data_IF_517950364646
#
_entry.id   IF_517950364646
#
_cell.length_a   1.000
_cell.length_b   1.000
_cell.length_c   1.000
_cell.angle_alpha   90.00
_cell.angle_beta   90.00
_cell.angle_gamma   90.00
#
_symmetry.space_group_name_H-M   'P 1'
#
loop_
_entity.id
_entity.type
_entity.pdbx_description
1 polymer ?
#
# COMPACT_ATOMS: atom_id res chain seq x y z
N UNK A 1 21.51 2.71 8.32
CA UNK A 1 20.21 3.16 8.59
C UNK A 1 19.59 3.98 7.82
N UNK A 2 18.33 4.17 6.90
CA UNK A 2 17.93 4.59 5.72
C UNK A 2 17.13 5.93 6.19
N UNK A 3 16.14 5.71 7.59
CA UNK A 3 15.29 6.59 8.01
C UNK A 3 14.00 5.82 8.18
N UNK A 4 13.56 4.57 7.37
CA UNK A 4 12.64 3.95 7.22
C UNK A 4 12.34 3.03 8.52
N UNK A 5 10.69 3.04 9.04
CA UNK A 5 10.39 2.40 10.26
C UNK A 5 9.60 1.39 9.96
N UNK A 6 9.60 0.58 10.49
CA UNK A 6 8.62 -0.97 10.26
C UNK A 6 6.93 -0.40 10.98
N UNK A 7 5.80 -0.36 10.16
CA UNK A 7 4.67 -0.46 10.36
C UNK A 7 4.15 -1.70 10.79
N UNK A 8 4.20 -2.12 11.92
CA UNK A 8 3.84 -3.31 12.10
C UNK A 8 2.31 -3.99 12.70
N UNK A 9 1.86 -3.42 12.63
CA UNK A 9 0.41 -3.51 12.97
C UNK A 9 -0.89 -2.44 12.46
N UNK A 10 -2.15 -2.78 12.81
CA UNK A 10 -2.96 -2.09 11.51
C UNK A 10 -3.44 -1.08 12.32
N UNK A 11 -3.61 -0.27 13.56
CA UNK A 11 -3.77 0.87 13.94
C UNK A 11 -2.93 1.80 13.21
N UNK A 12 -1.80 1.39 13.97
CA UNK A 12 -0.73 2.15 13.32
C UNK A 12 -1.14 3.01 11.25
N UNK A 13 -0.79 1.52 11.04
CA UNK A 13 -1.39 1.87 9.36
C UNK A 13 -2.79 3.11 8.98
N UNK A 14 -3.98 2.41 9.71
CA UNK A 14 -4.82 3.02 9.30
C UNK A 14 -4.63 4.60 10.05
N UNK A 15 -3.60 5.19 10.79
CA UNK A 15 -3.67 6.34 11.47
C UNK A 15 -2.71 7.36 10.48
N UNK A 16 -1.64 6.41 9.66
CA UNK A 16 -0.93 7.49 8.40
C UNK A 16 -2.10 7.24 7.37
N UNK A 17 -2.75 6.34 6.94
CA UNK A 17 -3.59 6.55 5.48
C UNK A 17 -4.74 7.01 5.82
N UNK A 18 -5.62 7.91 6.89
CA UNK A 18 -6.62 8.36 7.07
C UNK A 18 -6.74 9.54 6.66
N UNK A 19 -7.98 9.23 5.54
CA UNK A 19 -8.13 10.95 4.72
C UNK A 19 -7.23 11.67 3.88
N UNK A 20 -6.47 10.23 3.26
CA UNK A 20 -5.17 10.79 2.69
C UNK A 20 -5.25 9.51 1.18
N UNK A 21 -4.37 10.23 0.33
CA UNK A 21 -4.18 9.38 -0.91
C UNK A 21 -3.16 8.66 -0.95
N UNK A 22 -2.78 7.90 -1.43
CA UNK A 22 -1.15 7.20 -1.85
C UNK A 22 -0.86 7.68 -3.05
N UNK A 23 0.28 8.39 -3.10
CA UNK A 23 0.62 8.86 -4.43
C UNK A 23 1.98 8.67 -4.95
N UNK A 24 2.14 8.27 -6.67
CA UNK A 24 3.52 8.23 -6.73
C UNK A 24 3.25 9.09 -8.44
N UNK A 25 4.27 9.17 -9.51
CA UNK A 25 4.09 9.60 -10.59
C UNK A 25 3.08 8.58 -11.26
N UNK A 26 2.20 9.15 -11.83
CA UNK A 26 1.04 8.72 -12.52
C UNK A 26 0.29 7.54 -12.06
N UNK A 27 0.17 7.37 -10.79
CA UNK A 27 -0.80 6.51 -9.53
C UNK A 27 -1.14 7.36 -8.71
N UNK A 28 -2.54 7.17 -8.02
CA UNK A 28 -3.09 7.70 -7.10
C UNK A 28 -4.30 6.69 -6.73
N UNK A 29 -3.79 6.36 -5.46
CA UNK A 29 -4.41 4.74 -4.68
C UNK A 29 -5.49 5.66 -3.75
N UNK A 30 -6.67 5.31 -3.30
CA UNK A 30 -6.92 5.60 -1.87
C UNK A 30 -7.57 4.14 -1.05
N UNK A 31 -6.76 3.83 0.07
CA UNK A 31 -6.85 2.53 0.63
C UNK A 31 -7.93 2.82 1.89
N UNK A 32 -9.05 2.63 1.95
CA UNK A 32 -10.06 2.53 2.60
C UNK A 32 -9.77 1.97 4.15
N UNK A 33 -10.36 2.45 5.39
CA UNK A 33 -10.47 1.92 6.64
C UNK A 33 -10.96 0.27 6.70
N UNK A 34 -11.91 -0.08 5.28
CA UNK A 34 -12.99 -1.35 5.29
C UNK A 34 -12.40 -2.02 4.24
N UNK A 35 -10.89 -1.81 4.08
CA UNK A 35 -10.46 -3.03 3.47
C UNK A 35 -10.80 -2.76 1.73
N UNK A 36 -11.03 -1.59 1.13
CA UNK A 36 -11.03 -1.61 -0.16
C UNK A 36 -9.60 -1.09 -0.48
N UNK A 37 -9.39 -1.36 -2.00
CA UNK A 37 -8.22 -0.39 -2.39
C UNK A 37 -8.78 0.00 -3.92
N UNK A 38 -8.76 1.48 -3.82
CA UNK A 38 -9.32 2.18 -5.76
C UNK A 38 -8.45 3.27 -6.12
N UNK A 39 -8.67 3.45 -7.23
CA UNK A 39 -7.61 4.72 -7.42
C UNK A 39 -7.22 4.07 -8.91
N UNK A 40 -6.28 4.70 -9.37
CA UNK A 40 -5.76 4.68 -10.82
C UNK A 40 -4.72 4.94 -10.89
N UNK A 41 -3.69 4.45 -11.85
CA UNK A 41 -2.65 4.06 -11.88
C UNK A 41 -2.65 3.70 -13.76
N UNK A 42 -1.61 4.86 -14.22
CA UNK A 42 -1.02 4.58 -16.00
C UNK A 42 -2.34 5.08 -16.21
N UNK A 43 -2.88 5.73 -15.83
CA UNK A 43 -4.17 5.85 -16.77
C UNK A 43 -5.44 4.53 -16.62
N UNK A 44 -5.20 3.61 -16.07
CA UNK A 44 -5.98 2.47 -16.21
C UNK A 44 -6.80 2.35 -14.36
N UNK A 45 -7.84 1.86 -14.06
CA UNK A 45 -8.20 1.78 -13.04
C UNK A 45 -7.60 0.65 -11.79
N UNK A 46 -7.84 0.99 -10.56
CA UNK A 46 -7.11 0.09 -9.74
C UNK A 46 -8.15 -0.36 -8.48
N UNK A 47 -8.35 -1.46 -8.56
CA UNK A 47 -9.23 -1.89 -7.74
C UNK A 47 -8.80 -3.22 -7.10
N UNK A 48 -8.83 -3.24 -5.47
CA UNK A 48 -8.62 -4.67 -4.54
C UNK A 48 -9.02 -4.26 -2.92
N UNK A 49 -8.84 -5.34 -3.00
CA UNK A 49 -8.97 -5.65 -1.42
C UNK A 49 -7.41 -5.22 -0.64
N UNK A 50 -7.49 -5.24 1.05
CA UNK A 50 -6.29 -5.68 1.86
C UNK A 50 -7.08 -5.41 3.01
N UNK A 51 -6.40 -6.52 3.97
CA UNK A 51 -6.54 -6.64 5.50
C UNK A 51 -4.89 -6.80 5.94
N UNK A 52 -4.74 -6.60 7.07
CA UNK A 52 -3.48 -6.89 7.95
C UNK A 52 -3.48 -7.85 8.80
N UNK A 53 -2.25 -9.04 8.30
CA UNK A 53 -2.23 -10.23 8.99
C UNK A 53 -1.00 -10.11 9.25
N UNK A 54 -0.71 -11.14 10.44
CA UNK A 54 0.70 -11.39 11.07
C UNK A 54 1.49 -10.27 11.09
N UNK A 55 1.03 -8.62 11.53
CA UNK A 55 2.15 -7.70 10.75
C UNK A 55 2.48 -7.35 9.38
N UNK A 56 1.50 -7.88 8.47
CA UNK A 56 1.52 -7.29 7.29
C UNK A 56 0.51 -6.91 6.36
N UNK A 57 0.65 -6.17 5.13
CA UNK A 57 -0.28 -5.42 4.57
C UNK A 57 -0.22 -6.47 3.51
N UNK A 58 -1.62 -7.14 3.37
CA UNK A 58 -1.95 -8.55 2.76
C UNK A 58 -3.18 -7.91 1.59
N UNK A 59 -2.54 -7.84 0.32
CA UNK A 59 -3.62 -6.81 -0.73
C UNK A 59 -4.14 -8.29 -1.85
N UNK A 60 -4.99 -7.98 -2.79
CA UNK A 60 -5.21 -8.30 -3.83
C UNK A 60 -5.43 -7.08 -4.57
N UNK A 61 -4.86 -7.26 -6.05
CA UNK A 61 -5.21 -6.29 -6.87
C UNK A 61 -5.82 -6.34 -8.19
N UNK A 62 -6.64 -5.73 -8.95
CA UNK A 62 -6.54 -5.77 -10.45
C UNK A 62 -6.14 -4.43 -10.86
N UNK A 63 -5.54 -4.38 -11.97
CA UNK A 63 -5.57 -3.37 -12.38
C UNK A 63 -5.47 -3.70 -14.25
N UNK A 64 -6.50 -2.49 -14.61
CA UNK A 64 -6.81 -2.73 -15.59
C UNK A 64 -7.88 -4.01 -15.96
N UNK A 65 -7.51 -4.51 -16.95
CA UNK A 65 -7.94 -6.32 -16.77
C UNK A 65 -6.75 -6.95 -16.02
N UNK A 66 -5.53 -6.49 -15.91
CA UNK A 66 -4.83 -7.20 -15.21
C UNK A 66 -4.46 -7.98 -13.86
N UNK A 67 -5.53 -9.41 -13.68
CA UNK A 67 -4.91 -9.93 -12.25
C UNK A 67 -3.47 -9.31 -11.33
N UNK A 68 -3.14 -9.06 -10.38
CA UNK A 68 -1.72 -8.91 -10.16
C UNK A 68 -1.49 -10.01 -9.12
N UNK A 69 -2.41 -10.73 -8.28
CA UNK A 69 -2.42 -11.61 -7.13
C UNK A 69 -2.55 -11.04 -6.13
N UNK A 70 -2.73 -11.86 -4.96
CA UNK A 70 -2.53 -11.84 -3.85
C UNK A 70 -0.95 -11.83 -3.52
N UNK A 71 -0.33 -10.57 -2.18
CA UNK A 71 0.45 -10.48 -1.80
C UNK A 71 0.48 -10.15 -0.66
N UNK A 72 0.97 -10.47 0.37
CA UNK A 72 1.76 -9.90 1.78
C UNK A 72 3.02 -9.07 1.81
N UNK A 73 2.81 -8.09 2.46
CA UNK A 73 3.91 -6.75 2.13
C UNK A 73 4.37 -6.13 3.49
N UNK A 74 5.52 -6.28 3.54
CA UNK A 74 6.12 -5.47 4.72
C UNK A 74 5.50 -3.91 4.12
N UNK A 75 5.28 -2.71 5.10
CA UNK A 75 5.37 -1.62 5.27
C UNK A 75 6.33 -1.21 6.13
N UNK A 76 6.79 0.29 5.64
CA UNK A 76 7.66 1.36 6.26
C UNK A 76 6.86 2.35 6.26
N UNK A 77 7.51 3.52 6.72
CA UNK A 77 7.22 5.04 7.05
C UNK A 77 8.38 5.40 7.18
N UNK A 78 8.95 6.46 6.43
CA UNK A 78 9.54 7.58 6.80
C UNK A 78 8.62 9.10 6.20
N UNK A 79 8.71 9.73 7.75
CA UNK A 79 7.85 11.13 7.22
C UNK A 79 6.61 10.60 6.45
N UNK A 80 6.40 11.37 5.45
CA UNK A 80 5.26 11.28 4.07
C UNK A 80 5.18 10.15 2.95
N UNK A 81 6.50 9.41 3.29
CA UNK A 81 6.40 7.78 2.57
C UNK A 81 6.20 6.83 2.93
N UNK A 82 5.10 6.26 2.62
CA UNK A 82 5.26 5.05 2.99
C UNK A 82 5.78 4.00 1.80
N UNK A 83 6.69 2.70 2.29
CA UNK A 83 7.15 2.04 1.41
C UNK A 83 6.22 0.62 1.40
N UNK A 84 6.22 -0.10 0.39
CA UNK A 84 5.49 -1.55 0.65
C UNK A 84 6.66 -2.46 -0.10
N UNK A 85 6.87 -3.42 0.63
CA UNK A 85 7.86 -4.08 0.15
C UNK A 85 6.95 -5.74 0.33
N UNK A 86 6.91 -6.22 -1.36
CA UNK A 86 6.25 -7.36 -1.47
C UNK A 86 7.46 -8.49 -0.90
N UNK A 87 6.61 -9.49 -1.10
CA UNK A 87 6.68 -11.03 -0.56
C UNK A 87 7.19 -11.07 0.95
N UNK A 88 6.75 -10.50 2.26
CA UNK A 88 6.96 -10.38 2.94
C UNK A 88 7.93 -9.59 3.50
N UNK A 89 8.50 -8.61 2.91
CA UNK A 89 10.02 -7.95 3.02
C UNK A 89 11.20 -8.40 2.01
N UNK A 90 10.59 -9.56 1.68
CA UNK A 90 11.99 -9.75 0.79
C UNK A 90 12.04 -9.27 -0.72
N UNK A 91 10.87 -9.09 -1.20
CA UNK A 91 10.75 -8.54 -2.70
C UNK A 91 11.66 -7.27 -2.99
N UNK A 92 11.02 -6.79 -4.18
CA UNK A 92 10.61 -5.52 -4.68
C UNK A 92 9.83 -4.54 -3.95
N UNK A 93 9.98 -3.22 -3.90
CA UNK A 93 9.83 -2.27 -2.69
C UNK A 93 9.26 -0.95 -3.84
N UNK A 94 7.78 -0.58 -3.50
CA UNK A 94 7.44 0.78 -4.42
C UNK A 94 6.87 1.75 -3.03
N UNK A 95 7.26 3.27 -3.26
CA UNK A 95 7.52 4.33 -2.39
C UNK A 95 5.99 4.96 -3.00
N UNK A 96 4.89 5.35 -1.87
CA UNK A 96 4.15 5.89 -2.33
C UNK A 96 4.19 6.77 -1.16
N UNK A 97 3.64 8.46 -1.31
CA UNK A 97 3.23 9.73 -0.96
C UNK A 97 1.98 9.87 -0.06
N UNK A 98 2.06 10.14 0.93
CA UNK A 98 0.58 10.32 1.66
C UNK A 98 0.05 12.00 1.77
N UNK A 99 -0.53 11.77 0.86
CA UNK A 99 -1.24 13.15 0.26
C UNK A 99 -2.61 13.44 1.26
#
# INVERSE_FOLDING_TARGET
ADGFVPVKDRGTFLSLIKDRDLTRLGITLQVSQDGQITGKALGQSVRGAWRWSNGFFCRDLVWGRRDLGPNCQMVKVNGKTLRFISDQGKGMHADLSLD
#
